data_IF_593521335692
#
_entry.id   IF_593521335692
#
_cell.length_a   1.000
_cell.length_b   1.000
_cell.length_c   1.000
_cell.angle_alpha   90.00
_cell.angle_beta   90.00
_cell.angle_gamma   90.00
#
_symmetry.space_group_name_H-M   'P 1'
#
loop_
_entity.id
_entity.type
_entity.pdbx_description
1 polymer ?
#
# COMPACT_ATOMS: atom_id res chain seq x y z
N UNK A 1 12.45 34.43 -32.63
CA UNK A 1 13.56 34.60 -32.01
C UNK A 1 13.64 35.27 -30.36
N UNK A 2 13.56 34.59 -28.83
CA UNK A 2 14.10 33.51 -28.34
C UNK A 2 13.23 33.08 -27.40
N UNK A 3 12.51 31.54 -27.62
CA UNK A 3 11.72 30.99 -26.26
C UNK A 3 12.49 30.70 -25.22
N UNK A 4 11.77 31.44 -23.93
CA UNK A 4 13.17 30.91 -22.91
C UNK A 4 11.88 30.08 -22.07
N UNK A 5 11.46 29.01 -22.44
CA UNK A 5 10.86 28.06 -21.43
C UNK A 5 11.73 28.30 -20.18
N UNK A 6 11.38 28.33 -18.79
CA UNK A 6 12.05 28.15 -17.65
C UNK A 6 11.43 27.23 -17.31
N UNK A 7 11.84 25.60 -17.24
CA UNK A 7 11.77 25.12 -16.51
C UNK A 7 12.22 24.87 -15.29
N UNK A 8 10.25 25.21 -14.23
CA UNK A 8 10.35 25.26 -13.10
C UNK A 8 11.80 23.64 -12.82
N UNK A 9 12.35 24.00 -11.77
CA UNK A 9 12.85 22.97 -10.93
C UNK A 9 11.77 22.50 -10.07
N UNK A 10 11.61 21.32 -10.06
CA UNK A 10 10.54 20.62 -9.61
C UNK A 10 10.38 20.90 -8.19
N UNK A 11 9.98 21.19 -7.29
CA UNK A 11 9.86 21.30 -5.80
C UNK A 11 10.56 19.72 -5.35
N UNK A 12 11.56 19.36 -4.37
CA UNK A 12 12.01 18.07 -4.18
C UNK A 12 10.84 17.53 -3.50
N UNK A 13 9.52 17.46 -3.65
CA UNK A 13 8.24 16.68 -3.03
C UNK A 13 7.79 16.05 -4.80
N UNK A 14 8.04 16.90 -5.55
CA UNK A 14 7.46 16.54 -7.03
C UNK A 14 8.38 15.76 -7.33
N UNK A 15 9.26 15.04 -7.10
CA UNK A 15 10.05 13.98 -7.35
C UNK A 15 9.63 12.97 -7.07
N UNK A 16 9.46 13.02 -6.03
CA UNK A 16 8.36 11.76 -5.56
C UNK A 16 6.65 11.65 -5.30
N UNK A 17 6.60 12.40 -6.15
CA UNK A 17 4.63 11.72 -5.94
C UNK A 17 4.29 10.90 -6.45
N UNK A 18 3.33 10.24 -6.62
CA UNK A 18 3.15 9.06 -7.64
C UNK A 18 2.62 10.24 -9.07
N UNK A 19 2.43 8.86 -9.99
CA UNK A 19 2.02 9.61 -11.07
C UNK A 19 0.22 9.29 -11.41
N UNK A 20 -0.47 9.78 -12.62
CA UNK A 20 -1.91 9.16 -12.14
C UNK A 20 -1.94 7.73 -12.87
N UNK A 21 -0.98 6.81 -13.17
CA UNK A 21 -0.98 5.81 -13.45
C UNK A 21 -0.66 4.60 -11.98
N UNK A 22 0.02 5.26 -11.37
CA UNK A 22 0.69 4.41 -10.37
C UNK A 22 -0.97 4.49 -8.59
N UNK A 23 -1.75 6.11 -8.89
CA UNK A 23 -2.34 6.22 -8.32
C UNK A 23 -3.54 5.22 -8.71
N UNK A 24 -3.82 4.71 -10.24
CA UNK A 24 -4.85 4.27 -10.79
C UNK A 24 -4.74 2.86 -10.83
N UNK A 25 -3.15 2.43 -10.57
CA UNK A 25 -3.08 0.65 -10.06
C UNK A 25 -3.53 0.92 -8.89
N UNK A 26 -3.22 1.76 -7.69
CA UNK A 26 -3.57 1.27 -6.63
C UNK A 26 -4.85 1.31 -6.39
N UNK A 27 -5.71 2.26 -6.92
CA UNK A 27 -7.27 1.79 -6.76
C UNK A 27 -7.91 0.41 -7.41
N UNK A 28 -7.01 -0.26 -8.25
CA UNK A 28 -7.29 -1.61 -8.40
C UNK A 28 -6.79 -2.81 -7.61
N UNK A 29 -5.22 -2.31 -7.67
CA UNK A 29 -4.45 -3.73 -6.74
C UNK A 29 -4.63 -3.65 -5.25
N UNK A 30 -4.98 -1.93 -5.13
CA UNK A 30 -4.97 -1.92 -3.00
C UNK A 30 -3.45 -2.16 -2.51
N UNK A 31 -2.48 -2.36 -3.29
CA UNK A 31 -0.97 -1.94 -2.83
C UNK A 31 -0.01 -1.24 -3.67
N UNK A 32 0.85 -0.93 -3.47
CA UNK A 32 1.80 -0.26 -3.40
C UNK A 32 3.56 -0.49 -2.76
N UNK A 33 4.63 -0.53 -3.55
CA UNK A 33 5.79 -0.91 -2.74
C UNK A 33 6.86 -0.06 -2.88
N UNK A 34 7.11 0.70 -1.89
CA UNK A 34 8.16 2.07 -2.11
C UNK A 34 9.93 0.96 -1.72
N UNK A 35 10.90 1.35 -2.52
CA UNK A 35 12.07 1.16 -2.35
C UNK A 35 12.80 2.04 -1.32
N UNK A 36 12.62 2.59 -0.25
CA UNK A 36 13.70 4.01 -0.31
C UNK A 36 15.24 3.53 -0.61
N UNK A 37 15.54 5.13 -0.62
CA UNK A 37 17.35 4.75 -0.35
C UNK A 37 17.44 5.25 0.50
N UNK A 38 17.30 4.15 1.76
CA UNK A 38 17.88 5.09 3.17
C UNK A 38 19.24 5.20 3.99
N UNK A 39 19.69 5.92 4.81
CA UNK A 39 20.95 5.85 5.30
C UNK A 39 21.33 4.51 5.24
N UNK A 40 22.59 4.31 4.90
CA UNK A 40 23.58 3.02 5.22
C UNK A 40 23.59 2.55 6.04
N UNK A 41 23.00 1.75 6.83
CA UNK A 41 23.12 0.96 8.37
C UNK A 41 21.86 1.17 9.22
N UNK A 42 20.91 2.17 8.60
CA UNK A 42 19.61 2.22 9.39
C UNK A 42 18.89 1.17 9.21
N UNK A 43 18.82 0.05 8.54
CA UNK A 43 17.81 -0.64 8.49
C UNK A 43 18.68 -1.75 9.54
N UNK A 44 19.80 -2.19 9.47
CA UNK A 44 20.40 -3.15 10.38
C UNK A 44 20.26 -2.64 11.93
N UNK A 45 20.37 -1.35 12.48
CA UNK A 45 20.43 -0.72 13.71
C UNK A 45 18.71 -0.63 13.71
N UNK A 46 18.03 -0.65 12.97
CA UNK A 46 16.23 -0.77 13.41
C UNK A 46 16.38 -2.17 13.22
N UNK A 47 16.85 -3.30 13.14
CA UNK A 47 16.85 -4.49 13.06
C UNK A 47 17.56 -4.92 14.48
N UNK A 48 18.41 -4.91 14.72
CA UNK A 48 19.06 -5.05 16.26
C UNK A 48 18.54 -4.43 17.49
N UNK A 49 17.57 -3.25 17.19
CA UNK A 49 17.10 -2.65 18.15
C UNK A 49 15.48 -3.66 18.40
N UNK A 50 15.29 -4.01 17.19
CA UNK A 50 13.95 -5.15 17.36
C UNK A 50 14.28 -6.46 18.00
N UNK A 51 15.52 -6.71 17.79
CA UNK A 51 15.84 -8.38 18.54
C UNK A 51 15.95 -7.79 19.83
N UNK A 52 16.46 -6.65 20.02
CA UNK A 52 16.89 -6.81 21.59
C UNK A 52 15.85 -6.54 22.58
N UNK A 53 14.12 -6.51 22.06
CA UNK A 53 13.23 -6.21 22.93
C UNK A 53 12.75 -7.58 22.89
N UNK A 54 12.16 -7.52 24.44
CA UNK A 54 11.75 -8.98 25.37
C UNK A 54 10.32 -8.86 24.90
N UNK A 55 9.59 -8.38 24.18
CA UNK A 55 8.00 -8.13 23.69
C UNK A 55 7.77 -7.01 22.63
N UNK A 56 6.99 -7.16 22.87
CA UNK A 56 6.23 -6.19 21.73
C UNK A 56 5.75 -5.34 22.41
N UNK A 57 6.34 -3.70 22.51
CA UNK A 57 6.00 -2.76 22.59
C UNK A 57 4.27 -1.75 22.46
N UNK A 58 3.67 -3.07 21.68
CA UNK A 58 2.54 -2.02 21.21
C UNK A 58 2.70 -0.88 20.47
N UNK A 59 1.65 0.20 20.59
CA UNK A 59 1.70 1.55 19.80
C UNK A 59 3.20 2.60 20.60
N UNK A 60 3.78 1.88 21.33
CA UNK A 60 5.11 2.65 21.91
C UNK A 60 6.42 2.32 21.60
N UNK A 61 6.20 1.06 19.85
CA UNK A 61 6.95 0.62 18.86
C UNK A 61 8.25 1.96 19.22
N UNK A 62 7.58 3.17 18.29
CA UNK A 62 8.12 4.24 17.75
C UNK A 62 9.08 5.29 19.24
N UNK A 63 9.09 4.84 20.31
CA UNK A 63 9.67 5.48 21.59
C UNK A 63 10.82 4.03 21.63
N UNK A 64 10.60 2.90 21.43
CA UNK A 64 11.28 2.13 21.83
C UNK A 64 12.36 1.75 20.72
N UNK A 65 12.01 2.27 19.16
CA UNK A 65 12.59 2.19 18.23
C UNK A 65 12.45 3.26 17.09
N UNK A 66 13.38 4.69 17.99
CA UNK A 66 13.26 5.79 17.55
C UNK A 66 13.47 6.60 15.93
N UNK A 67 14.45 5.53 15.20
CA UNK A 67 14.68 5.66 13.87
C UNK A 67 13.70 4.93 12.94
N UNK A 68 12.72 4.38 13.33
CA UNK A 68 11.83 4.11 12.41
C UNK A 68 11.12 5.63 12.09
N UNK A 69 11.29 6.64 12.31
CA UNK A 69 10.65 7.75 12.17
C UNK A 69 11.85 8.44 11.02
N UNK A 70 12.54 7.97 10.80
CA UNK A 70 13.35 8.67 9.28
C UNK A 70 12.94 7.53 8.05
N UNK A 71 12.16 6.38 8.40
CA UNK A 71 11.81 5.71 7.29
C UNK A 71 10.19 6.44 6.61
N UNK A 72 9.52 6.98 8.09
CA UNK A 72 8.16 7.63 7.67
C UNK A 72 8.52 9.06 7.00
N UNK A 73 9.53 9.81 7.23
CA UNK A 73 10.33 11.05 7.11
C UNK A 73 10.71 11.17 5.62
N UNK A 74 10.82 9.44 4.92
CA UNK A 74 11.43 9.64 3.98
C UNK A 74 10.98 10.23 2.76
N UNK A 75 11.58 10.97 1.47
CA UNK A 75 10.51 11.71 0.97
C UNK A 75 9.90 10.85 -0.56
N UNK A 76 10.46 9.73 -0.52
CA UNK A 76 9.30 8.76 -1.22
C UNK A 76 8.29 8.21 -0.82
N UNK A 77 8.84 7.55 0.44
CA UNK A 77 6.87 7.35 1.52
C UNK A 77 6.28 8.60 1.98
N UNK A 78 6.52 9.67 2.50
CA UNK A 78 5.31 10.46 2.13
C UNK A 78 4.63 11.37 1.07
N UNK A 79 5.98 11.00 -0.33
CA UNK A 79 5.64 11.48 -1.23
C UNK A 79 4.17 11.12 -1.57
N UNK A 80 4.48 9.28 -1.69
CA UNK A 80 3.70 8.56 -2.15
C UNK A 80 2.15 8.86 -0.95
N UNK A 81 2.30 8.84 0.20
CA UNK A 81 1.08 8.92 1.35
C UNK A 81 0.41 10.41 0.87
N UNK A 82 1.01 11.17 0.58
CA UNK A 82 0.35 12.63 0.04
C UNK A 82 -0.54 12.54 -1.47
N UNK A 83 0.51 11.56 -2.02
CA UNK A 83 -0.63 11.40 -3.61
C UNK A 83 -1.55 10.42 -2.80
N UNK A 84 -1.78 9.73 -1.95
CA UNK A 84 -3.12 9.17 -1.75
C UNK A 84 -4.11 9.55 -0.71
N UNK A 85 -3.54 9.77 0.01
CA UNK A 85 -4.20 10.43 1.31
C UNK A 85 -4.22 12.00 1.07
N UNK A 86 -3.40 12.98 0.65
CA UNK A 86 -3.14 13.98 0.52
C UNK A 86 -2.80 14.54 1.69
N UNK A 87 -1.95 15.75 1.80
CA UNK A 87 -0.78 16.72 2.48
C UNK A 87 -0.84 16.56 3.69
N UNK A 88 -2.27 16.19 4.12
CA UNK A 88 -2.97 16.37 5.83
C UNK A 88 -2.87 15.35 6.87
N UNK A 89 -2.20 13.91 5.58
CA UNK A 89 -2.53 12.82 6.52
C UNK A 89 -2.27 12.79 7.68
N UNK A 90 -2.55 11.93 8.79
CA UNK A 90 -2.18 11.29 10.08
C UNK A 90 -1.68 10.47 10.28
N UNK A 91 -0.37 9.93 10.51
CA UNK A 91 0.13 8.50 10.88
C UNK A 91 -0.51 8.41 12.46
N UNK A 92 -1.84 7.53 12.42
CA UNK A 92 -2.06 6.88 13.52
C UNK A 92 -1.40 6.92 14.85
N UNK A 93 -1.50 6.94 16.04
CA UNK A 93 -0.93 6.40 17.06
C UNK A 93 -1.26 4.88 17.10
N UNK A 94 -1.80 4.11 16.47
CA UNK A 94 -2.02 2.55 16.75
C UNK A 94 -0.70 2.13 15.51
N UNK A 95 -0.42 0.83 15.75
CA UNK A 95 0.95 0.65 15.39
C UNK A 95 1.33 -0.72 15.75
N UNK A 96 1.67 -1.75 15.02
CA UNK A 96 2.13 -2.64 15.61
C UNK A 96 3.56 -3.43 14.73
N UNK A 97 4.59 -4.05 16.27
CA UNK A 97 5.73 -5.14 15.23
C UNK A 97 5.34 -6.57 15.74
N UNK A 98 5.17 -6.90 14.45
CA UNK A 98 4.94 -7.89 14.02
C UNK A 98 6.41 -9.13 13.40
N UNK A 99 7.10 -9.63 14.84
CA UNK A 99 7.94 -10.38 15.01
C UNK A 99 7.43 -12.10 14.57
N UNK A 100 7.95 -12.34 13.58
CA UNK A 100 7.32 -13.54 12.96
C UNK A 100 8.40 -14.61 13.47
N UNK A 101 9.05 -15.55 14.68
CA UNK A 101 9.49 -16.79 14.82
C UNK A 101 9.70 -17.69 13.59
N UNK A 102 10.79 -18.18 14.14
CA UNK A 102 11.19 -19.18 13.35
C UNK A 102 10.39 -20.54 13.49
N UNK A 103 10.08 -21.42 12.40
CA UNK A 103 9.26 -22.77 12.28
C UNK A 103 7.83 -22.41 13.27
N UNK A 104 7.42 -21.08 12.89
CA UNK A 104 5.62 -20.56 13.00
C UNK A 104 5.02 -21.28 11.92
N UNK A 105 3.54 -21.26 12.75
CA UNK A 105 2.84 -21.30 11.59
C UNK A 105 2.43 -20.27 10.84
N UNK A 106 1.30 -20.41 9.92
CA UNK A 106 0.89 -19.45 9.09
C UNK A 106 -0.60 -18.71 9.50
N UNK A 107 -0.51 -17.48 9.12
CA UNK A 107 -1.87 -16.64 9.84
C UNK A 107 -2.83 -16.61 8.64
N UNK A 108 -4.36 -16.77 8.95
CA UNK A 108 -5.58 -16.94 8.00
C UNK A 108 -5.58 -15.44 7.40
N UNK A 109 -6.45 -15.61 6.40
CA UNK A 109 -6.29 -14.15 5.86
C UNK A 109 -7.61 -13.76 6.87
N UNK A 110 -7.39 -12.13 6.80
CA UNK A 110 -8.33 -11.23 7.46
C UNK A 110 -8.34 -10.01 7.33
N UNK A 111 -8.74 -9.14 7.66
CA UNK A 111 -8.79 -7.86 7.53
C UNK A 111 -8.21 -7.23 9.00
N UNK A 112 -7.82 -6.05 8.99
CA UNK A 112 -7.73 -5.01 10.41
C UNK A 112 -8.75 -4.58 10.49
N UNK A 113 -9.05 -4.37 12.04
CA UNK A 113 -10.47 -3.72 12.94
C UNK A 113 -11.36 -4.61 12.50
N UNK A 114 -12.96 -3.76 12.31
CA UNK A 114 -13.91 -4.25 12.15
C UNK A 114 -14.46 -4.02 10.51
N UNK A 115 -14.87 -4.95 10.06
CA UNK A 115 -14.82 -4.77 8.68
C UNK A 115 -16.08 -3.92 8.59
N UNK A 116 -15.45 -2.72 8.27
CA UNK A 116 -16.47 -1.41 7.56
C UNK A 116 -16.62 -1.44 6.42
N UNK A 117 -17.90 -1.27 5.83
CA UNK A 117 -17.86 -1.25 4.40
C UNK A 117 -17.95 0.05 3.50
N UNK A 118 -17.35 0.90 4.28
CA UNK A 118 -16.59 2.66 3.27
C UNK A 118 -15.54 2.15 2.59
N UNK A 119 -16.70 2.45 0.91
CA UNK A 119 -15.24 2.61 -0.23
C UNK A 119 -14.59 3.20 -0.64
N UNK A 120 -14.55 4.58 0.14
CA UNK A 120 -14.10 5.66 0.13
C UNK A 120 -12.43 5.11 0.51
N UNK A 121 -11.34 5.73 -0.47
CA UNK A 121 -9.74 5.41 -0.19
C UNK A 121 -9.43 6.65 0.98
N UNK A 122 -9.42 6.03 2.71
CA UNK A 122 -9.35 7.04 3.60
C UNK A 122 -8.08 6.33 4.46
N UNK A 123 -8.11 5.07 4.51
CA UNK A 123 -7.26 4.49 5.58
C UNK A 123 -6.25 3.16 4.69
N UNK A 124 -5.05 3.69 4.98
CA UNK A 124 -3.81 2.83 4.71
C UNK A 124 -3.02 2.00 5.88
N UNK A 125 -2.06 0.56 5.72
CA UNK A 125 -1.37 0.53 6.22
C UNK A 125 -0.32 0.71 5.38
N UNK A 126 0.88 0.51 6.52
CA UNK A 126 2.47 1.08 5.70
C UNK A 126 3.15 -0.31 6.84
N UNK A 127 3.48 -1.03 5.49
CA UNK A 127 4.25 -2.23 6.36
C UNK A 127 5.92 -2.10 5.99
N UNK A 128 6.82 -1.94 7.20
CA UNK A 128 8.07 -1.66 6.67
C UNK A 128 8.83 -3.25 7.20
N UNK A 129 9.70 -3.41 6.68
CA UNK A 129 10.38 -4.41 6.51
C UNK A 129 12.31 -3.97 7.03
N UNK A 130 12.68 -4.22 7.70
CA UNK A 130 14.26 -3.89 8.32
C UNK A 130 14.93 -5.03 8.02
N UNK A 131 14.44 -6.01 7.24
CA UNK A 131 15.59 -7.23 6.99
C UNK A 131 15.00 -7.82 5.52
N UNK A 132 15.60 -8.39 4.25
CA UNK A 132 14.99 -9.20 3.77
C UNK A 132 14.37 -9.82 4.12
N UNK A 133 12.85 -10.43 3.37
CA UNK A 133 12.51 -11.34 3.47
C UNK A 133 11.74 -12.13 2.37
N UNK A 134 12.77 -13.64 2.65
CA UNK A 134 12.49 -14.83 1.74
C UNK A 134 11.03 -15.55 1.50
N UNK A 135 11.01 -16.69 0.52
CA UNK A 135 10.03 -17.04 0.30
C UNK A 135 9.83 -18.22 1.70
N UNK A 136 10.58 -18.79 2.43
CA UNK A 136 10.63 -19.49 3.29
C UNK A 136 10.49 -18.78 4.71
N UNK A 137 10.51 -17.28 4.79
CA UNK A 137 10.83 -16.35 5.94
C UNK A 137 9.33 -16.22 6.79
N UNK A 138 8.37 -16.76 6.35
CA UNK A 138 6.84 -16.36 6.82
C UNK A 138 6.91 -15.13 5.88
N UNK A 139 6.34 -14.32 4.43
CA UNK A 139 6.25 -13.27 4.01
C UNK A 139 4.87 -13.23 4.52
N UNK A 140 4.35 -11.56 4.35
CA UNK A 140 3.27 -11.33 4.08
C UNK A 140 2.41 -11.43 3.34
N UNK A 141 1.39 -12.23 3.53
CA UNK A 141 1.14 -12.30 2.06
C UNK A 141 -0.34 -11.57 2.17
N UNK A 142 -0.78 -11.04 0.12
CA UNK A 142 -1.68 -9.62 0.32
C UNK A 142 -2.76 -10.47 -0.89
N UNK A 143 -3.78 -10.04 -0.57
CA UNK A 143 -5.01 -10.60 -2.05
C UNK A 143 -5.06 -8.74 -2.80
N UNK A 144 -4.39 -8.92 -3.66
CA UNK A 144 -4.76 -7.77 -5.06
C UNK A 144 -6.35 -7.47 -4.86
N UNK A 145 -6.98 -6.65 -4.88
CA UNK A 145 -8.20 -5.98 -5.46
C UNK A 145 -9.47 -6.68 -4.78
N UNK A 146 -8.92 -7.04 -3.32
CA UNK A 146 -9.84 -7.34 -1.91
C UNK A 146 -10.35 -6.77 -1.16
N UNK A 147 -9.92 -5.04 -1.30
CA UNK A 147 -9.95 -3.97 -0.72
C UNK A 147 -11.65 -3.47 -0.49
N UNK A 148 -12.66 -3.87 -1.33
CA UNK A 148 -14.31 -3.76 -1.55
C UNK A 148 -14.78 -4.93 -1.18
N UNK A 149 -14.27 -6.03 -1.03
CA UNK A 149 -14.90 -7.36 -0.68
C UNK A 149 -15.59 -7.30 0.68
N UNK A 150 -16.83 -7.74 0.47
CA UNK A 150 -17.87 -7.61 1.99
C UNK A 150 -17.71 -9.40 2.17
N UNK A 151 -17.01 -9.82 3.00
CA UNK A 151 -17.09 -11.30 3.59
C UNK A 151 -17.08 -11.34 5.01
N UNK A 152 -18.21 -12.10 5.49
CA UNK A 152 -17.59 -12.27 7.14
C UNK A 152 -16.37 -12.97 7.86
N UNK A 153 -15.65 -12.18 8.56
CA UNK A 153 -14.42 -12.59 9.01
C UNK A 153 -14.08 -14.19 9.19
N UNK A 154 -14.84 -15.07 9.65
CA UNK A 154 -15.09 -16.10 10.28
C UNK A 154 -15.06 -16.99 8.67
N UNK A 155 -15.29 -16.35 7.58
CA UNK A 155 -15.65 -17.54 6.63
C UNK A 155 -14.58 -16.87 5.71
N UNK A 156 -14.01 -15.98 5.92
CA UNK A 156 -12.98 -15.02 4.60
C UNK A 156 -11.46 -16.21 5.51
N UNK A 157 -11.39 -16.28 6.77
CA UNK A 157 -10.12 -16.86 7.10
C UNK A 157 -10.28 -18.74 7.30
N UNK A 158 -11.36 -19.17 6.75
CA UNK A 158 -11.23 -20.88 5.98
C UNK A 158 -10.86 -20.83 4.48
N UNK A 159 -10.45 -19.87 3.44
CA UNK A 159 -10.10 -20.26 2.54
C UNK A 159 -8.43 -20.60 2.54
N UNK A 160 -8.00 -21.00 1.75
CA UNK A 160 -6.55 -21.21 1.70
C UNK A 160 -6.04 -21.00 0.35
N UNK A 161 -5.43 -21.19 -0.83
CA UNK A 161 -4.94 -20.09 -1.51
C UNK A 161 -6.16 -19.86 -2.24
N UNK A 162 -6.06 -18.19 -2.19
CA UNK A 162 -6.82 -17.17 -3.73
C UNK A 162 -6.07 -16.64 -4.49
N UNK A 163 -6.34 -17.06 -5.74
CA UNK A 163 -6.24 -17.39 -6.88
C UNK A 163 -4.93 -15.90 -6.87
N UNK A 164 -4.52 -14.90 -7.85
CA UNK A 164 -3.80 -13.62 -7.34
C UNK A 164 -3.33 -13.43 -6.46
N UNK A 165 -2.95 -14.16 -5.35
CA UNK A 165 -2.54 -13.66 -4.01
C UNK A 165 -1.10 -13.51 -4.28
N UNK A 166 -0.13 -12.61 -3.73
CA UNK A 166 1.20 -12.04 -3.80
C UNK A 166 1.56 -12.13 -2.42
N UNK A 167 2.72 -13.23 -1.88
CA UNK A 167 3.60 -13.40 -1.43
C UNK A 167 4.59 -11.74 -1.45
N UNK A 168 4.85 -10.77 0.04
CA UNK A 168 5.63 -9.80 -0.21
C UNK A 168 6.93 -10.50 0.11
N UNK A 169 7.79 -10.79 -0.78
CA UNK A 169 9.27 -11.30 -1.07
C UNK A 169 10.42 -10.07 -1.11
N UNK A 170 10.65 -9.50 0.14
CA UNK A 170 11.06 -7.68 -0.20
C UNK A 170 12.33 -7.68 -0.06
N UNK A 171 13.11 -6.58 -0.35
CA UNK A 171 14.33 -6.62 0.52
C UNK A 171 13.93 -5.44 1.95
N UNK A 172 15.34 -5.32 1.98
CA UNK A 172 15.53 -4.80 3.88
C UNK A 172 15.19 -2.90 2.61
N UNK A 173 14.45 -2.67 4.12
CA UNK A 173 14.01 -1.10 4.23
C UNK A 173 12.58 -0.95 2.95
N UNK A 174 12.19 -2.02 2.27
CA UNK A 174 10.96 -1.69 1.79
C UNK A 174 9.74 -1.37 2.65
N UNK A 175 9.37 -0.55 2.10
CA UNK A 175 8.04 -0.27 2.59
C UNK A 175 6.54 -0.69 1.64
N UNK A 176 5.82 -1.29 1.83
CA UNK A 176 4.30 -1.78 1.53
C UNK A 176 3.20 -0.90 2.03
N UNK A 177 2.87 -0.03 0.99
CA UNK A 177 1.54 0.67 1.32
C UNK A 177 0.38 -0.33 0.76
N UNK A 178 -0.67 -0.96 1.68
CA UNK A 178 -2.16 -1.10 1.20
C UNK A 178 -3.13 -0.91 1.64
N UNK A 179 -4.39 -0.53 1.06
CA UNK A 179 -5.51 -0.45 1.72
C UNK A 179 -5.83 -0.98 3.09
N UNK A 180 -6.65 0.03 3.78
CA UNK A 180 -6.66 -0.97 5.14
C UNK A 180 -7.69 -2.23 5.89
N UNK A 181 -8.79 -2.25 4.27
CA UNK A 181 -9.34 -2.88 3.98
C UNK A 181 -9.14 -4.66 3.47
N UNK A 182 -7.79 -4.39 2.66
CA UNK A 182 -7.43 -5.68 1.93
C UNK A 182 -7.16 -6.88 2.54
N UNK A 183 -7.67 -7.87 2.26
CA UNK A 183 -7.32 -9.61 2.53
C UNK A 183 -5.72 -9.55 2.50
N UNK A 184 -5.14 -9.83 3.86
CA UNK A 184 -4.10 -10.30 4.07
C UNK A 184 -3.78 -11.09 5.04
N UNK A 185 -2.41 -12.05 5.43
CA UNK A 185 -2.22 -13.12 6.06
C UNK A 185 -0.81 -13.17 6.23
N UNK A 186 -0.19 -14.25 6.76
CA UNK A 186 1.35 -14.20 6.57
C UNK A 186 1.45 -16.20 5.97
N UNK A 187 2.28 -16.29 5.25
CA UNK A 187 2.69 -17.68 4.71
C UNK A 187 3.44 -18.14 6.51
N UNK A 188 3.88 -19.64 6.66
CA UNK A 188 4.51 -20.05 7.69
C UNK A 188 5.92 -20.09 7.29
N UNK A 189 6.29 -19.29 8.42
CA UNK A 189 8.09 -18.74 8.16
C UNK A 189 8.50 -20.52 8.84
N UNK A 190 9.38 -21.46 7.89
CA UNK A 190 9.45 -22.41 7.87
C UNK A 190 11.59 -22.09 8.05
N UNK A 191 12.14 -20.78 7.94
CA UNK A 191 13.65 -20.63 7.89
C UNK A 191 13.88 -20.32 9.02
N UNK A 192 15.50 -20.78 9.36
CA UNK A 192 16.11 -20.11 11.12
C UNK A 192 15.82 -19.22 11.34
N UNK A 193 15.41 -17.96 10.72
CA UNK A 193 15.26 -16.50 11.02
C UNK A 193 14.02 -15.90 11.34
N UNK A 194 14.06 -14.78 12.27
CA UNK A 194 13.26 -14.50 12.78
C UNK A 194 12.71 -13.04 11.49
N UNK A 195 11.44 -12.85 11.31
CA UNK A 195 11.20 -11.92 10.28
C UNK A 195 10.25 -10.43 11.28
N UNK A 196 10.76 -9.62 11.03
CA UNK A 196 10.25 -8.12 11.61
C UNK A 196 9.75 -7.70 10.28
N UNK A 197 8.43 -7.43 10.87
CA UNK A 197 7.57 -6.09 9.76
C UNK A 197 6.62 -5.03 11.05
N UNK A 198 6.93 -4.05 10.44
CA UNK A 198 6.35 -2.92 11.86
C UNK A 198 5.09 -2.33 10.83
N UNK A 199 3.75 -2.04 10.98
CA UNK A 199 2.71 -2.11 10.97
C UNK A 199 2.17 -0.73 11.40
N UNK A 200 2.24 0.61 10.76
CA UNK A 200 1.58 1.88 11.08
C UNK A 200 0.65 1.72 9.93
N UNK A 201 -0.71 2.65 10.47
CA UNK A 201 -1.72 3.02 10.34
C UNK A 201 -1.97 4.48 9.82
N UNK A 202 -1.97 4.79 8.76
CA UNK A 202 -2.36 6.49 8.32
C UNK A 202 -3.95 6.32 7.79
N UNK A 203 -4.24 7.96 8.12
CA UNK A 203 -5.92 8.06 7.30
C UNK A 203 -5.30 9.33 6.79
N UNK A 204 -6.72 9.51 5.47
CA UNK A 204 -7.15 10.98 5.21
C UNK A 204 -7.83 11.45 6.16
N UNK A 205 -7.02 13.40 6.47
CA UNK A 205 -7.93 13.82 7.41
C UNK A 205 -8.80 14.84 6.73
N UNK A 206 -8.97 15.33 5.32
CA UNK A 206 -9.47 16.27 4.70
C UNK A 206 -9.75 15.24 3.47
N UNK A 207 -11.04 16.18 2.49
CA UNK A 207 -11.41 15.86 1.00
C UNK A 207 -10.57 16.64 0.35
N UNK A 208 -10.23 15.71 -0.87
CA UNK A 208 -9.17 16.68 -1.65
C UNK A 208 -10.42 17.66 -2.49
N UNK A 209 -9.50 18.97 -2.90
CA UNK A 209 -10.10 19.90 -3.36
C UNK A 209 -9.10 19.75 -5.44
N UNK A 210 -8.73 19.01 -5.21
CA UNK A 210 -7.97 18.70 -6.63
C UNK A 210 -7.01 17.79 -6.33
N UNK A 211 -6.16 17.04 -6.97
CA UNK A 211 -5.14 15.77 -7.44
C UNK A 211 -4.01 16.53 -6.68
N UNK A 212 -3.34 15.76 -5.40
CA UNK A 212 -2.13 15.61 -4.86
C UNK A 212 -1.40 14.76 -4.82
N UNK A 213 -0.99 14.37 -6.34
CA UNK A 213 0.04 13.64 -6.67
C UNK A 213 0.60 14.45 -7.95
N UNK A 214 1.24 13.68 -8.97
CA UNK A 214 1.88 13.93 -10.40
C UNK A 214 0.56 14.13 -11.36
N UNK A 215 -0.26 14.61 -11.32
CA UNK A 215 -1.54 14.64 -12.06
C UNK A 215 -1.36 15.29 -13.32
N UNK A 216 -1.30 14.44 -14.74
CA UNK A 216 -0.97 15.23 -16.20
C UNK A 216 -3.04 15.14 -16.59
N UNK A 217 -3.03 16.45 -16.78
CA UNK A 217 -4.25 15.98 -17.12
C UNK A 217 -4.97 16.08 -18.90
N UNK A 218 -3.80 15.84 -19.81
CA UNK A 218 -3.70 15.56 -21.19
C UNK A 218 -4.00 14.06 -21.21
N UNK A 219 -2.80 13.32 -20.15
CA UNK A 219 -2.95 11.60 -20.14
C UNK A 219 -3.82 11.35 -19.81
N UNK A 220 -4.85 11.91 -18.78
CA UNK A 220 -6.09 10.82 -17.76
C UNK A 220 -7.29 10.99 -18.76
N UNK A 221 -7.20 11.57 -20.12
CA UNK A 221 -8.60 11.14 -20.78
C UNK A 221 -8.24 10.92 -22.02
N UNK A 222 -7.66 9.49 -21.88
CA UNK A 222 -7.80 8.64 -23.46
C UNK A 222 -8.84 7.58 -23.00
N UNK A 223 -9.65 7.64 -24.73
CA UNK A 223 -10.90 7.08 -24.38
C UNK A 223 -10.76 5.20 -24.24
N UNK A 224 -11.57 3.95 -23.67
CA UNK A 224 -11.59 3.27 -23.17
C UNK A 224 -11.33 2.18 -24.62
N UNK A 225 -9.84 1.72 -24.63
CA UNK A 225 -9.54 0.83 -25.86
C UNK A 225 -9.33 -1.01 -25.51
N UNK A 226 -10.45 -1.38 -26.13
CA UNK A 226 -10.95 -3.02 -26.09
C UNK A 226 -10.55 -3.80 -26.29
N UNK A 227 -8.95 -3.20 -26.82
CA UNK A 227 -7.95 -3.85 -27.53
C UNK A 227 -6.77 -3.86 -26.87
N UNK A 228 -6.96 -3.18 -25.84
CA UNK A 228 -5.54 -2.96 -24.53
C UNK A 228 -5.43 -3.78 -23.04
N UNK A 229 -6.88 -4.78 -23.23
CA UNK A 229 -7.32 -4.84 -21.87
C UNK A 229 -5.74 -5.46 -21.18
N UNK A 230 -5.36 -6.02 -21.37
CA UNK A 230 -4.04 -7.19 -20.89
C UNK A 230 -2.58 -6.07 -20.63
N UNK A 231 -2.97 -4.55 -21.52
CA UNK A 231 -1.18 -3.94 -21.70
C UNK A 231 -2.15 -2.23 -20.84
N UNK A 232 -2.53 -2.44 -20.35
CA UNK A 232 -3.09 -0.92 -19.87
C UNK A 232 -2.00 -0.49 -18.87
N UNK A 233 -1.76 1.05 -19.57
CA UNK A 233 -1.25 1.89 -19.05
C UNK A 233 -1.31 3.33 -18.61
N UNK A 234 -2.61 3.75 -18.93
CA UNK A 234 -3.60 5.08 -18.78
C UNK A 234 -4.35 4.67 -17.98
N UNK A 235 -4.68 5.54 -17.52
CA UNK A 235 -5.72 5.39 -15.87
C UNK A 235 -7.22 5.06 -16.60
N UNK A 236 -7.81 5.06 -17.74
CA UNK A 236 -9.30 4.73 -18.44
C UNK A 236 -8.50 3.58 -18.33
N UNK A 237 -7.96 3.03 -18.89
CA UNK A 237 -7.98 1.35 -18.91
C UNK A 237 -7.50 0.70 -18.19
N UNK A 238 -6.65 1.04 -17.04
CA UNK A 238 -6.01 0.36 -15.81
C UNK A 238 -7.39 0.37 -14.45
N UNK A 239 -8.31 1.29 -14.58
CA UNK A 239 -9.35 1.70 -13.68
C UNK A 239 -10.72 0.50 -14.49
N UNK A 240 -10.63 0.57 -15.95
CA UNK A 240 -11.72 -0.47 -16.58
C UNK A 240 -11.20 -2.22 -16.68
N UNK A 241 -10.41 -2.18 -16.89
CA UNK A 241 -9.67 -3.52 -17.56
C UNK A 241 -9.37 -4.52 -16.59
N UNK A 242 -8.72 -3.49 -15.81
CA UNK A 242 -7.20 -4.58 -14.73
C UNK A 242 -8.34 -5.61 -13.59
N UNK A 243 -8.05 -6.44 -13.71
CA UNK A 243 -9.07 -7.51 -13.05
C UNK A 243 -7.73 -8.70 -12.29
N UNK A 244 -7.18 -7.87 -11.10
CA UNK A 244 -6.25 -9.12 -10.29
C UNK A 244 -6.29 -10.46 -10.02
N UNK A 245 -7.77 -10.70 -9.87
CA UNK A 245 -8.35 -11.81 -9.09
C UNK A 245 -8.76 -12.89 -10.30
N UNK A 246 -9.64 -12.41 -11.64
CA UNK A 246 -10.32 -12.53 -12.68
C UNK A 246 -11.78 -13.03 -12.73
N UNK A 247 -12.19 -12.11 -11.28
CA UNK A 247 -12.92 -12.26 -11.09
C UNK A 247 -14.57 -12.47 -12.15
N UNK A 248 -15.25 -12.75 -11.79
CA UNK A 248 -16.68 -12.86 -12.82
C UNK A 248 -17.01 -11.78 -13.32
N UNK A 249 -17.19 -10.80 -14.40
CA UNK A 249 -17.66 -9.80 -15.51
C UNK A 249 -18.81 -8.94 -14.42
N UNK A 250 -19.84 -9.46 -13.77
CA UNK A 250 -20.71 -9.26 -12.77
C UNK A 250 -19.91 -8.58 -11.45
N UNK A 251 -18.88 -9.45 -11.02
CA UNK A 251 -18.13 -8.39 -9.78
C UNK A 251 -17.31 -7.39 -10.23
N UNK A 252 -16.67 -7.90 -11.14
CA UNK A 252 -15.49 -6.64 -12.48
C UNK A 252 -16.49 -5.11 -12.61
N UNK A 253 -17.52 -5.36 -12.68
CA UNK A 253 -18.15 -3.92 -13.44
C UNK A 253 -18.99 -3.19 -11.93
N UNK A 254 -18.50 -4.40 -11.00
CA UNK A 254 -19.29 -3.28 -9.55
C UNK A 254 -18.08 -2.86 -9.25
N UNK A 255 -17.21 -3.26 -8.99
CA UNK A 255 -15.42 -2.89 -8.77
C UNK A 255 -15.34 -1.63 -9.43
N UNK A 256 -15.34 -1.64 -10.90
CA UNK A 256 -14.86 -1.22 -11.66
C UNK A 256 -15.84 0.46 -11.02
N UNK A 257 -17.41 0.44 -11.12
CA UNK A 257 -17.49 1.53 -10.56
C UNK A 257 -17.02 2.18 -9.43
N UNK A 258 -16.42 1.67 -7.93
CA UNK A 258 -16.11 1.86 -6.68
C UNK A 258 -14.94 2.54 -7.56
N UNK A 259 -14.31 1.84 -8.11
CA UNK A 259 -12.22 2.59 -8.80
C UNK A 259 -12.70 3.88 -9.38
N UNK A 260 -13.78 3.89 -10.01
CA UNK A 260 -14.54 5.15 -10.72
C UNK A 260 -14.47 6.22 -9.66
N UNK A 261 -15.44 5.95 -8.80
CA UNK A 261 -15.54 6.60 -7.60
C UNK A 261 -14.28 7.39 -6.87
N UNK A 262 -13.84 6.37 -6.75
CA UNK A 262 -12.57 6.72 -5.43
C UNK A 262 -12.03 7.64 -6.58
N UNK A 263 -11.50 7.45 -7.73
CA UNK A 263 -10.65 8.07 -8.82
C UNK A 263 -11.06 9.43 -8.48
N UNK A 264 -12.66 10.31 -8.69
CA UNK A 264 -13.48 11.40 -9.04
C UNK A 264 -13.06 11.90 -7.63
N UNK A 265 -13.27 10.94 -6.57
CA UNK A 265 -12.80 11.17 -4.93
C UNK A 265 -11.30 12.18 -4.65
N UNK A 266 -10.73 11.72 -5.79
CA UNK A 266 -9.37 11.88 -5.37
C UNK A 266 -8.58 13.12 -5.96
N UNK A 267 -9.52 13.50 -7.13
CA UNK A 267 -9.64 14.48 -7.61
C UNK A 267 -9.92 15.57 -7.62
N UNK A 268 -11.14 15.39 -6.37
CA UNK A 268 -11.84 16.60 -5.58
C UNK A 268 -13.19 17.01 -6.06
N UNK A 269 -13.34 15.98 -6.70
CA UNK A 269 -15.13 15.77 -7.80
C UNK A 269 -15.40 14.94 -6.64
N UNK A 270 -17.03 15.58 -6.80
CA UNK A 270 -18.28 14.72 -6.39
C UNK A 270 -18.30 13.24 -6.60
N UNK A 271 -17.92 12.45 -5.53
CA UNK A 271 -17.83 10.83 -5.29
C UNK A 271 -19.29 10.86 -5.70
#
# INVERSE_FOLDING_TARGET
MNSSYRKWRLSPMNEHLLSDAEVARFLVTDYHIIEPELPAGLNESIAAQLDALDYNPGDAITEAVPELWQVLDHPAVTGALVSLLGPGYEVQSHRHWHCKQPNSPHMNWHQDGLNNRDVLLNRFLGLYYPTDVTPDMGPTIIVPGTQFRNAPTDRMATYTNIRGQVPLVVKAGTVAFTHYDLWHGTAANRSPHKRHMIKFLFRRTQDNTAPTWNHDPEAANKPADWNERDQAEDVTNILNFTNPLGVSQSDHYKERAIRRQNWNYLMGLSA
#
